data_IF_104710200484
#
_entry.id   IF_104710200484
#
_cell.length_a   1.000
_cell.length_b   1.000
_cell.length_c   1.000
_cell.angle_alpha   90.00
_cell.angle_beta   90.00
_cell.angle_gamma   90.00
#
_symmetry.space_group_name_H-M   'P 1'
#
loop_
_entity.id
_entity.type
_entity.pdbx_description
1 polymer ?
#
# COMPACT_ATOMS: atom_id res chain seq x y z
N UNK A 1 3.94 9.94 40.04
CA UNK A 1 2.85 9.76 40.69
C UNK A 1 1.68 10.98 39.73
N UNK A 2 2.09 12.11 39.28
CA UNK A 2 1.08 12.97 39.31
C UNK A 2 0.56 12.78 37.39
N UNK A 3 1.86 12.76 36.38
CA UNK A 3 1.85 12.22 35.41
C UNK A 3 0.56 11.25 35.38
N UNK A 4 0.91 10.23 36.10
CA UNK A 4 -0.41 8.89 36.02
C UNK A 4 -1.85 9.06 36.18
N UNK A 5 -1.81 10.26 37.25
CA UNK A 5 -3.04 11.01 37.45
C UNK A 5 -3.88 11.69 36.92
N UNK A 6 -2.96 12.25 35.60
CA UNK A 6 -3.66 13.40 34.72
C UNK A 6 -4.09 12.59 33.79
N UNK A 7 -3.13 11.67 33.03
CA UNK A 7 -3.33 10.65 32.52
C UNK A 7 -4.58 9.78 32.65
N UNK A 8 -5.47 9.38 33.64
CA UNK A 8 -6.38 8.50 34.17
C UNK A 8 -7.60 9.47 34.17
N UNK A 9 -7.33 10.94 34.22
CA UNK A 9 -8.88 11.96 34.36
C UNK A 9 -9.04 12.34 32.96
N UNK A 10 -7.62 12.39 32.36
CA UNK A 10 -8.59 12.72 30.60
C UNK A 10 -8.58 11.73 29.67
N UNK A 11 -8.17 10.00 30.09
CA UNK A 11 -8.20 9.48 29.51
C UNK A 11 -9.64 9.04 29.01
N UNK A 12 -10.61 9.18 29.30
CA UNK A 12 -12.24 8.85 29.21
C UNK A 12 -12.49 9.88 27.81
N UNK A 13 -11.88 11.17 27.98
CA UNK A 13 -12.63 12.44 27.60
C UNK A 13 -11.24 11.89 25.41
N UNK A 14 -10.38 11.45 25.97
CA UNK A 14 -9.57 11.34 24.54
C UNK A 14 -10.14 9.96 23.86
N UNK A 15 -10.79 8.61 24.29
CA UNK A 15 -11.36 7.48 23.94
C UNK A 15 -12.91 7.86 23.29
N UNK A 16 -13.55 9.08 24.22
CA UNK A 16 -14.49 9.78 23.44
C UNK A 16 -14.24 10.70 22.20
N UNK A 17 -12.98 11.31 22.32
CA UNK A 17 -12.56 12.51 20.82
C UNK A 17 -12.59 11.50 19.89
N UNK A 18 -11.52 9.84 19.95
CA UNK A 18 -11.40 9.02 18.62
C UNK A 18 -12.55 8.07 18.29
N UNK A 19 -13.62 8.10 19.34
CA UNK A 19 -14.84 7.24 18.76
C UNK A 19 -15.79 8.32 18.35
N UNK A 20 -15.66 9.27 18.32
CA UNK A 20 -16.49 10.66 18.19
C UNK A 20 -15.89 11.06 16.54
N UNK A 21 -14.98 11.15 16.37
CA UNK A 21 -13.81 11.98 15.26
C UNK A 21 -14.34 11.47 13.98
N UNK A 22 -14.40 10.11 14.20
CA UNK A 22 -14.61 9.14 13.31
C UNK A 22 -15.89 9.47 11.79
N UNK A 23 -16.88 10.31 12.79
CA UNK A 23 -17.70 11.02 11.37
C UNK A 23 -17.58 12.20 10.87
N UNK A 24 -16.29 12.68 11.10
CA UNK A 24 -15.99 13.94 10.53
C UNK A 24 -15.17 13.20 8.94
N UNK A 25 -14.39 12.22 9.17
CA UNK A 25 -13.37 11.67 8.20
C UNK A 25 -14.58 10.86 6.76
N UNK A 26 -15.70 10.72 7.60
CA UNK A 26 -16.45 9.62 6.41
C UNK A 26 -16.92 10.26 5.01
N UNK A 27 -16.81 9.54 3.67
CA UNK A 27 -17.02 10.08 2.79
C UNK A 27 -18.79 10.86 2.82
N UNK A 28 -18.72 12.05 2.44
CA UNK A 28 -20.68 12.49 2.03
C UNK A 28 -21.42 11.57 1.56
N UNK A 29 -22.83 11.74 1.24
CA UNK A 29 -23.38 10.98 0.54
C UNK A 29 -23.49 11.46 -0.89
N UNK A 30 -23.41 12.50 -1.30
CA UNK A 30 -23.17 13.22 -2.13
C UNK A 30 -21.81 13.53 -2.80
N UNK A 31 -20.89 12.27 -2.49
CA UNK A 31 -19.39 12.99 -2.55
C UNK A 31 -19.34 13.21 -4.15
N UNK A 32 -19.98 12.23 -5.07
CA UNK A 32 -19.61 12.27 -6.51
C UNK A 32 -20.23 13.83 -6.88
N UNK A 33 -21.10 14.97 -6.36
CA UNK A 33 -21.89 15.98 -6.70
C UNK A 33 -20.84 17.06 -6.57
N UNK A 34 -20.18 17.13 -5.29
CA UNK A 34 -19.01 17.84 -4.80
C UNK A 34 -18.32 18.88 -5.66
N UNK A 35 -18.08 19.89 -5.23
CA UNK A 35 -17.19 21.06 -5.75
C UNK A 35 -16.04 20.68 -5.66
N UNK A 36 -14.95 21.48 -6.59
CA UNK A 36 -13.42 20.97 -6.00
C UNK A 36 -13.16 21.61 -5.11
N UNK A 37 -13.69 22.88 -4.92
CA UNK A 37 -13.78 23.48 -3.25
C UNK A 37 -13.67 22.58 -2.05
N UNK A 38 -14.99 21.64 -1.79
CA UNK A 38 -15.58 20.98 -1.23
C UNK A 38 -14.76 19.78 -1.19
N UNK A 39 -14.32 19.16 -2.35
CA UNK A 39 -13.09 18.15 -2.44
C UNK A 39 -11.92 18.37 -1.86
N UNK A 40 -11.37 19.90 -1.32
CA UNK A 40 -10.13 20.12 -1.16
C UNK A 40 -10.47 20.04 0.31
N UNK A 41 -11.73 20.71 0.86
CA UNK A 41 -12.50 20.96 2.33
C UNK A 41 -12.38 19.71 2.74
N UNK A 42 -12.67 18.69 2.28
CA UNK A 42 -12.86 17.56 2.73
C UNK A 42 -11.84 16.71 3.33
N UNK A 43 -10.38 16.82 1.58
CA UNK A 43 -9.49 16.75 2.19
C UNK A 43 -8.67 16.99 3.27
N UNK A 44 -8.55 18.21 3.44
CA UNK A 44 -7.85 18.78 4.56
C UNK A 44 -9.07 18.83 5.94
N UNK A 45 -10.22 18.49 5.92
CA UNK A 45 -10.53 17.76 7.37
C UNK A 45 -10.13 16.51 7.32
N UNK A 46 -9.92 15.90 6.84
CA UNK A 46 -9.59 14.32 6.47
C UNK A 46 -7.90 14.46 7.33
N UNK A 47 -6.91 15.16 6.87
CA UNK A 47 -5.52 15.54 7.22
C UNK A 47 -5.97 16.17 8.97
N UNK A 48 -6.33 17.04 9.13
CA UNK A 48 -6.43 17.47 10.63
C UNK A 48 -6.88 16.58 11.71
N UNK A 49 -8.29 15.64 11.08
CA UNK A 49 -8.25 14.21 11.94
C UNK A 49 -7.20 13.84 11.99
N UNK A 50 -6.52 13.11 11.10
CA UNK A 50 -6.03 11.93 11.46
C UNK A 50 -4.18 12.82 12.02
N UNK A 51 -4.30 14.00 12.44
CA UNK A 51 -3.57 14.78 13.41
C UNK A 51 -3.91 14.79 14.92
N UNK A 52 -5.17 14.42 15.06
CA UNK A 52 -5.81 14.69 16.48
C UNK A 52 -5.83 13.27 16.53
N UNK A 53 -5.86 12.51 16.07
CA UNK A 53 -5.86 10.82 16.13
C UNK A 53 -4.58 10.31 16.44
N UNK A 54 -3.57 10.81 16.15
CA UNK A 54 -2.47 10.68 16.17
C UNK A 54 -1.81 11.09 17.18
N UNK A 55 -2.35 12.42 17.56
CA UNK A 55 -1.97 13.19 19.21
C UNK A 55 -2.99 12.34 20.18
N UNK A 56 -3.73 11.79 19.98
CA UNK A 56 -4.76 11.01 20.92
C UNK A 56 -4.12 9.76 21.33
N UNK A 57 -4.01 8.77 19.93
CA UNK A 57 -3.08 7.85 20.27
C UNK A 57 -1.53 7.97 20.96
N UNK A 58 -0.77 9.02 20.84
CA UNK A 58 0.16 9.25 21.58
C UNK A 58 0.00 9.50 23.30
N UNK A 59 -1.56 10.06 23.74
CA UNK A 59 -2.24 10.25 25.07
C UNK A 59 -2.36 8.34 25.38
N UNK A 60 -3.43 8.09 24.35
CA UNK A 60 -3.98 6.34 25.00
C UNK A 60 -3.03 5.96 25.07
N UNK A 61 -2.07 5.42 23.97
CA UNK A 61 -1.16 4.73 23.37
C UNK A 61 -1.92 4.05 22.15
N UNK A 62 -1.06 3.41 21.23
CA UNK A 62 -1.36 3.02 20.27
C UNK A 62 -2.50 1.72 19.61
N UNK A 63 -1.66 0.95 20.76
CA UNK A 63 -2.98 -0.60 21.08
C UNK A 63 -4.50 -0.30 21.54
N UNK A 64 -4.52 0.73 22.42
CA UNK A 64 -5.51 0.95 23.28
C UNK A 64 -6.50 1.94 22.26
N UNK A 65 -5.76 3.00 21.59
CA UNK A 65 -6.80 3.77 20.13
C UNK A 65 -7.24 2.44 19.00
N UNK A 66 -6.37 1.59 19.19
CA UNK A 66 -6.68 1.02 17.77
C UNK A 66 -7.96 -0.55 18.15
N UNK A 67 -8.16 -0.36 19.28
CA UNK A 67 -9.07 -1.00 20.03
C UNK A 67 -10.46 -0.21 19.55
N UNK A 68 -10.36 0.78 19.90
CA UNK A 68 -11.23 1.62 19.88
C UNK A 68 -12.03 1.81 18.49
N UNK A 69 -11.20 2.44 17.41
CA UNK A 69 -11.15 2.35 16.64
C UNK A 69 -11.87 0.62 15.40
N UNK A 70 -11.36 -0.21 15.99
CA UNK A 70 -11.97 -1.31 15.52
C UNK A 70 -13.17 -1.53 15.93
N UNK A 71 -13.80 -1.46 17.41
CA UNK A 71 -14.98 -1.73 17.44
C UNK A 71 -15.65 -0.43 16.57
N UNK A 72 -15.59 0.50 15.89
CA UNK A 72 -16.30 1.47 14.79
C UNK A 72 -16.25 0.59 13.74
N UNK A 73 -15.02 -0.18 13.07
CA UNK A 73 -14.86 -0.86 12.02
C UNK A 73 -16.24 -2.38 11.90
N UNK A 74 -16.07 -2.57 13.30
CA UNK A 74 -16.81 -4.03 13.12
C UNK A 74 -18.17 -3.66 13.62
N UNK A 75 -18.53 -2.42 14.04
CA UNK A 75 -19.88 -1.83 13.48
C UNK A 75 -20.50 -1.39 12.42
N UNK A 76 -19.51 -1.39 11.77
CA UNK A 76 -19.77 -1.14 10.06
C UNK A 76 -20.13 -2.08 9.39
N UNK A 77 -19.56 -3.13 9.68
CA UNK A 77 -19.22 -4.36 9.03
C UNK A 77 -20.55 -4.88 9.59
N UNK A 78 -20.93 -5.00 10.76
CA UNK A 78 -22.35 -5.65 11.20
C UNK A 78 -23.63 -5.15 10.63
N UNK A 79 -23.46 -4.31 9.57
CA UNK A 79 -24.34 -3.26 8.91
C UNK A 79 -24.64 -4.44 7.75
N UNK A 80 -23.47 -5.17 6.97
CA UNK A 80 -23.49 -5.70 5.76
C UNK A 80 -24.14 -6.69 5.51
N UNK A 81 -25.12 -6.65 4.54
CA UNK A 81 -26.02 -7.61 4.63
C UNK A 81 -27.53 -7.54 4.76
N UNK A 82 -27.84 -6.31 4.91
CA UNK A 82 -29.08 -5.88 5.21
C UNK A 82 -29.76 -5.11 3.72
N UNK A 83 -29.17 -5.52 2.81
CA UNK A 83 -29.41 -4.99 1.13
C UNK A 83 -28.94 -3.43 0.75
N UNK A 84 -28.29 -3.10 1.96
CA UNK A 84 -26.92 -2.21 1.77
C UNK A 84 -25.39 -1.84 2.27
N UNK A 85 -24.54 -2.19 1.07
CA UNK A 85 -23.28 -2.46 1.28
C UNK A 85 -22.76 -1.26 1.71
N UNK A 86 -23.10 -0.43 2.49
CA UNK A 86 -22.40 0.77 2.94
C UNK A 86 -21.06 0.63 3.01
N UNK A 87 -20.65 1.34 2.31
CA UNK A 87 -18.50 1.07 2.53
C UNK A 87 -17.87 2.23 3.33
N UNK A 88 -18.57 3.32 3.31
CA UNK A 88 -18.56 4.70 4.12
C UNK A 88 -17.71 4.58 5.02
N UNK A 89 -18.86 3.94 6.05
CA UNK A 89 -18.45 3.70 7.77
C UNK A 89 -17.22 3.09 7.47
N UNK A 90 -17.17 1.84 7.34
CA UNK A 90 -15.91 1.16 7.57
C UNK A 90 -14.70 1.65 6.89
N UNK A 91 -15.06 2.74 5.71
CA UNK A 91 -13.37 3.13 4.87
C UNK A 91 -13.13 4.41 5.62
N UNK A 92 -14.20 4.96 6.71
CA UNK A 92 -13.93 5.74 7.72
C UNK A 92 -13.07 5.40 8.80
N UNK A 93 -13.51 4.15 9.44
CA UNK A 93 -12.73 3.66 10.12
C UNK A 93 -11.39 3.23 10.02
N UNK A 94 -11.12 2.44 8.58
CA UNK A 94 -9.75 2.10 7.94
C UNK A 94 -8.97 2.74 7.90
N UNK A 95 -9.78 4.78 7.80
CA UNK A 95 -8.77 5.71 7.46
C UNK A 95 -8.48 6.39 8.81
N UNK A 96 -8.88 6.18 9.63
CA UNK A 96 -8.65 6.77 10.90
C UNK A 96 -7.41 4.86 11.77
N UNK A 97 -7.36 3.60 11.24
CA UNK A 97 -6.90 2.80 11.97
C UNK A 97 -5.51 3.37 10.55
N UNK A 98 -5.37 3.32 9.95
CA UNK A 98 -4.10 3.92 9.21
C UNK A 98 -3.39 5.37 9.79
N UNK A 99 -4.15 6.18 9.89
CA UNK A 99 -3.26 7.41 10.40
C UNK A 99 -2.90 7.01 12.11
N UNK A 100 -3.00 6.13 12.31
CA UNK A 100 -2.39 6.09 13.96
C UNK A 100 -1.45 4.92 13.64
N UNK A 101 -1.16 4.09 12.43
CA UNK A 101 -0.17 3.16 12.35
C UNK A 101 1.14 3.38 12.81
N UNK A 102 1.82 4.56 12.93
CA UNK A 102 3.45 4.43 13.66
C UNK A 102 3.19 4.35 14.97
N UNK A 103 2.01 4.07 15.64
CA UNK A 103 2.04 4.32 17.43
C UNK A 103 1.52 2.94 17.41
N UNK A 104 1.22 2.09 16.34
CA UNK A 104 0.55 0.93 17.22
C UNK A 104 1.84 -0.25 16.97
N UNK A 105 1.78 -1.08 18.06
CA UNK A 105 2.64 -2.23 18.16
C UNK A 105 3.06 -2.71 16.94
N UNK A 106 4.19 -3.16 16.31
CA UNK A 106 4.42 -4.31 15.08
C UNK A 106 4.25 -5.71 15.69
N UNK A 107 4.19 -5.99 17.06
CA UNK A 107 3.57 -7.13 17.68
C UNK A 107 2.37 -7.47 17.99
N UNK A 108 1.55 -6.27 17.61
CA UNK A 108 -0.20 -5.89 18.39
C UNK A 108 -0.43 -7.81 17.46
N UNK A 109 -1.38 -8.49 18.75
CA UNK A 109 -1.59 -9.74 18.46
C UNK A 109 -3.15 -9.86 18.56
N UNK A 110 -3.90 -8.81 18.84
CA UNK A 110 -5.35 -9.09 19.35
C UNK A 110 -6.39 -8.73 18.49
N UNK A 111 -6.15 -6.96 17.15
CA UNK A 111 -6.96 -6.56 16.64
C UNK A 111 -5.92 -6.83 15.26
N UNK A 112 -5.08 -6.69 14.60
CA UNK A 112 -4.78 -6.43 13.35
C UNK A 112 -4.46 -7.73 13.13
N UNK A 113 -5.03 -9.40 12.98
CA UNK A 113 -4.93 -10.16 12.53
C UNK A 113 -6.31 -10.37 12.32
N UNK A 114 -7.30 -9.81 13.14
CA UNK A 114 -8.90 -10.06 12.92
C UNK A 114 -9.26 -8.75 11.57
N UNK A 115 -8.29 -7.58 11.70
CA UNK A 115 -8.46 -6.58 10.44
C UNK A 115 -8.24 -7.02 9.44
N UNK A 116 -6.76 -7.41 9.37
CA UNK A 116 -5.92 -8.13 7.62
C UNK A 116 -6.82 -9.21 7.62
N UNK A 117 -7.09 -10.11 8.31
CA UNK A 117 -8.50 -11.54 7.81
C UNK A 117 -9.63 -10.97 7.33
N UNK A 118 -10.18 -9.82 7.59
CA UNK A 118 -11.41 -9.63 7.13
C UNK A 118 -11.88 -8.55 5.97
N UNK A 119 -10.32 -8.30 5.39
CA UNK A 119 -10.32 -7.33 4.23
C UNK A 119 -11.01 -7.76 3.00
N UNK A 120 -11.03 -9.13 2.52
CA UNK A 120 -11.12 -10.30 1.70
C UNK A 120 -12.80 -10.11 1.86
N UNK A 121 -13.34 -9.85 2.64
CA UNK A 121 -15.03 -9.53 2.91
C UNK A 121 -15.70 -8.64 2.45
N UNK A 122 -14.59 -7.21 2.53
CA UNK A 122 -15.04 -5.81 1.94
C UNK A 122 -15.90 -5.55 0.80
N UNK A 123 -16.80 -4.79 0.35
CA UNK A 123 -17.59 -4.34 -0.58
C UNK A 123 -16.52 -3.76 -1.52
N UNK A 124 -17.13 -4.54 -2.78
CA UNK A 124 -15.55 -4.05 -3.90
C UNK A 124 -16.06 -2.59 -4.35
N UNK A 125 -15.79 -1.41 -3.31
CA UNK A 125 -16.04 -0.27 -3.96
C UNK A 125 -14.68 0.97 -3.80
N UNK A 126 -14.46 1.26 -5.32
CA UNK A 126 -12.45 1.85 -5.16
C UNK A 126 -11.85 2.62 -4.33
N UNK A 127 -12.77 3.63 -3.79
CA UNK A 127 -12.75 4.73 -2.59
C UNK A 127 -12.20 3.43 -1.20
N UNK A 128 -13.20 2.18 -0.65
CA UNK A 128 -12.67 1.33 -0.08
C UNK A 128 -11.50 0.64 -0.03
N UNK A 129 -11.30 0.23 -1.31
CA UNK A 129 -10.10 -0.48 -2.02
C UNK A 129 -9.15 -0.08 -1.79
N UNK A 130 -9.08 1.64 -2.09
CA UNK A 130 -8.22 2.07 -1.63
C UNK A 130 -7.27 2.35 -0.63
N UNK A 131 -8.53 2.51 0.44
CA UNK A 131 -8.07 3.12 1.70
C UNK A 131 -7.76 1.43 2.11
N UNK A 132 -7.96 0.16 2.10
CA UNK A 132 -7.52 -1.00 2.23
C UNK A 132 -6.15 -1.33 1.70
N UNK A 133 -5.77 -0.90 0.67
CA UNK A 133 -4.54 -1.09 -0.04
C UNK A 133 -3.60 0.14 0.84
N UNK A 134 -3.85 1.12 1.36
CA UNK A 134 -2.91 1.88 1.96
C UNK A 134 -2.89 1.50 3.42
N UNK A 135 -3.84 1.19 3.62
CA UNK A 135 -3.67 0.10 5.82
C UNK A 135 -2.83 -0.81 5.40
N UNK A 136 -2.81 -1.24 4.23
CA UNK A 136 -2.01 -2.75 4.34
C UNK A 136 -0.47 -2.52 4.20
N UNK A 137 -0.14 -1.35 3.43
CA UNK A 137 1.15 -0.47 3.26
C UNK A 137 1.52 -0.01 4.39
N UNK A 138 0.69 0.76 5.00
CA UNK A 138 1.14 1.31 6.59
C UNK A 138 1.23 0.14 8.10
N UNK A 139 0.83 -1.03 7.74
CA UNK A 139 0.96 -2.12 9.05
C UNK A 139 1.96 -3.16 7.80
N UNK A 140 2.84 -3.22 7.00
CA UNK A 140 3.34 -3.67 6.45
C UNK A 140 4.55 -4.46 7.62
N UNK A 141 5.26 -4.06 8.41
CA UNK A 141 6.39 -3.89 8.90
C UNK A 141 5.50 -5.38 10.20
N UNK A 142 4.30 -4.76 10.55
CA UNK A 142 3.28 -5.62 11.70
C UNK A 142 3.20 -7.17 10.82
N UNK A 143 3.00 -6.92 9.37
CA UNK A 143 2.55 -8.14 9.03
C UNK A 143 3.89 -9.05 9.10
N UNK A 144 4.89 -8.64 8.72
CA UNK A 144 6.25 -9.49 8.83
C UNK A 144 6.40 -10.08 10.08
N UNK A 145 6.02 -9.37 11.53
CA UNK A 145 6.00 -10.29 12.33
C UNK A 145 4.79 -10.78 13.04
N UNK A 146 3.62 -10.79 12.26
CA UNK A 146 2.64 -11.92 12.21
C UNK A 146 2.97 -13.53 12.27
N UNK A 147 2.15 -14.06 13.48
CA UNK A 147 2.40 -15.42 14.04
C UNK A 147 1.97 -16.33 12.27
N UNK A 148 0.67 -15.80 11.33
CA UNK A 148 0.55 -16.78 10.40
C UNK A 148 0.47 -15.45 9.24
N UNK A 149 2.15 -14.87 9.26
CA UNK A 149 2.70 -13.85 8.23
C UNK A 149 2.11 -14.84 7.00
N UNK A 150 2.34 -16.03 6.61
CA UNK A 150 2.00 -16.49 4.70
C UNK A 150 0.79 -16.50 4.50
N UNK A 151 -0.29 -16.76 5.08
CA UNK A 151 -1.11 -17.21 4.69
C UNK A 151 -2.12 -15.42 4.51
N UNK A 152 -2.11 -14.65 5.32
CA UNK A 152 -2.02 -13.15 5.39
C UNK A 152 -1.41 -12.76 4.30
N UNK A 153 -0.12 -12.97 3.86
CA UNK A 153 0.61 -12.04 2.79
C UNK A 153 0.20 -12.71 1.39
N UNK A 154 -1.03 -14.10 1.34
CA UNK A 154 -1.22 -14.49 -0.40
C UNK A 154 -2.82 -14.01 -0.32
N UNK A 155 -3.13 -13.46 1.00
CA UNK A 155 -4.70 -12.75 0.64
C UNK A 155 -4.21 -11.34 0.70
N UNK A 156 -3.42 -10.88 1.19
CA UNK A 156 -3.07 -9.50 0.92
C UNK A 156 -3.12 -9.07 -0.33
N UNK A 157 -2.03 -9.94 -1.14
CA UNK A 157 -1.53 -9.84 -2.48
C UNK A 157 -2.68 -10.17 -3.49
N UNK A 158 -3.85 -10.84 -2.89
CA UNK A 158 -4.71 -11.07 -4.03
C UNK A 158 -5.33 -9.98 -4.10
N UNK A 159 -5.58 -8.71 -2.56
CA UNK A 159 -6.35 -7.80 -2.44
C UNK A 159 -5.98 -6.82 -3.30
N UNK A 160 -4.24 -6.53 -3.29
CA UNK A 160 -3.11 -5.70 -3.98
C UNK A 160 -3.28 -5.91 -5.77
N UNK A 161 -3.75 -7.12 -6.06
CA UNK A 161 -3.86 -7.16 -7.34
C UNK A 161 -5.07 -6.54 -7.42
N UNK A 162 -6.23 -7.09 -7.14
CA UNK A 162 -7.36 -6.46 -6.97
C UNK A 162 -7.44 -4.87 -7.07
N UNK A 163 -6.69 -4.14 -6.19
CA UNK A 163 -6.42 -3.25 -6.21
C UNK A 163 -5.68 -2.16 -8.21
N UNK A 164 -5.31 -2.94 -8.06
CA UNK A 164 -4.24 -2.63 -9.46
C UNK A 164 -5.26 -2.96 -10.41
N UNK A 165 -6.10 -3.68 -10.92
CA UNK A 165 -7.06 -3.59 -11.39
C UNK A 165 -8.14 -2.69 -11.41
N UNK A 166 -8.47 -2.38 -10.40
CA UNK A 166 -10.43 -1.29 -10.22
C UNK A 166 -10.10 -0.13 -10.44
N UNK A 167 -9.21 0.83 -9.94
CA UNK A 167 -9.05 2.00 -10.54
C UNK A 167 -7.99 2.74 -10.63
N UNK A 168 -7.70 3.68 -11.45
CA UNK A 168 -5.79 4.46 -11.12
C UNK A 168 -5.71 4.71 -9.67
N UNK A 169 -6.51 5.54 -8.92
CA UNK A 169 -6.47 5.74 -7.42
C UNK A 169 -6.34 4.27 -6.50
N UNK A 170 -6.77 3.08 -6.54
CA UNK A 170 -6.77 2.06 -6.06
C UNK A 170 -5.55 1.28 -6.32
N UNK A 171 -5.08 1.32 -8.35
CA UNK A 171 -3.59 0.94 -8.54
C UNK A 171 -2.60 1.33 -7.57
N UNK A 172 -2.40 3.06 -7.63
CA UNK A 172 -1.40 3.69 -6.78
C UNK A 172 -1.55 3.61 -5.67
N UNK A 173 -2.39 3.67 -4.86
CA UNK A 173 -2.07 2.68 -3.54
C UNK A 173 -1.66 1.32 -3.34
N UNK A 174 -2.46 0.13 -4.24
CA UNK A 174 -1.47 -1.15 -4.22
C UNK A 174 -0.42 -1.28 -4.54
N UNK A 175 0.51 -0.55 -5.58
CA UNK A 175 1.70 -0.07 -6.12
C UNK A 175 2.77 0.36 -4.83
N UNK A 176 2.27 1.13 -3.90
CA UNK A 176 2.96 1.91 -3.04
C UNK A 176 3.10 0.69 -1.95
N UNK A 177 1.92 -0.27 -1.30
CA UNK A 177 1.75 -0.39 -0.40
C UNK A 177 2.46 -2.20 -0.71
N UNK A 178 2.50 -2.53 -2.04
CA UNK A 178 3.37 -3.71 -2.43
C UNK A 178 4.66 -3.88 -2.08
N UNK A 179 5.06 -2.33 -2.52
CA UNK A 179 6.56 -1.90 -2.21
C UNK A 179 7.06 -2.21 -0.83
N UNK A 180 6.28 -1.16 0.02
CA UNK A 180 6.46 -1.68 1.51
C UNK A 180 6.19 -3.28 1.59
N UNK A 181 5.39 -3.87 1.56
CA UNK A 181 5.25 -5.40 1.49
C UNK A 181 6.43 -5.80 1.28
N UNK A 182 6.78 -5.76 0.19
CA UNK A 182 8.89 -6.42 -0.54
C UNK A 182 9.91 -5.72 0.40
N UNK A 183 9.70 -4.37 0.80
CA UNK A 183 10.85 -4.32 1.95
C UNK A 183 10.20 -4.87 3.36
N UNK A 184 9.52 -4.82 3.65
CA UNK A 184 9.53 -5.49 5.12
C UNK A 184 9.36 -7.01 4.99
N UNK A 185 8.82 -7.63 4.00
CA UNK A 185 8.72 -8.62 4.07
C UNK A 185 9.52 -9.92 3.38
N UNK A 186 10.47 -8.89 2.91
CA UNK A 186 11.62 -9.64 1.73
C UNK A 186 12.10 -11.12 1.55
N UNK A 187 12.64 -11.18 2.92
CA UNK A 187 12.66 -12.62 3.13
C UNK A 187 12.07 -13.85 3.19
N UNK A 188 10.89 -13.36 3.67
CA UNK A 188 9.20 -14.11 3.65
C UNK A 188 8.75 -14.35 1.81
N UNK A 189 9.39 -13.75 1.17
CA UNK A 189 8.71 -13.13 0.09
C UNK A 189 9.62 -13.77 -1.37
N UNK A 190 10.98 -13.87 -0.45
CA UNK A 190 11.83 -14.54 -1.61
C UNK A 190 11.29 -15.99 -2.12
N UNK A 191 10.88 -16.65 -1.54
CA UNK A 191 10.16 -18.25 -2.07
C UNK A 191 9.01 -18.08 -3.61
N UNK A 192 8.51 -16.57 -3.56
CA UNK A 192 7.38 -16.14 -4.49
C UNK A 192 8.37 -15.38 -5.30
N UNK A 193 8.92 -15.34 -5.41
CA UNK A 193 10.00 -14.52 -6.37
C UNK A 193 8.84 -14.69 -8.00
N UNK A 194 8.78 -15.92 -8.62
CA UNK A 194 7.56 -15.88 -9.77
C UNK A 194 6.89 -15.41 -9.85
N UNK A 195 5.76 -15.24 -9.01
CA UNK A 195 4.56 -15.09 -8.46
C UNK A 195 4.58 -12.94 -8.29
N UNK A 196 5.57 -13.14 -7.49
CA UNK A 196 5.80 -11.22 -7.66
C UNK A 196 6.13 -10.76 -9.14
N UNK A 197 6.74 -11.48 -9.93
CA UNK A 197 7.17 -11.31 -11.06
C UNK A 197 6.41 -10.86 -12.49
N UNK A 198 5.33 -12.68 -11.80
CA UNK A 198 3.90 -12.30 -12.96
C UNK A 198 3.08 -10.36 -12.70
N UNK A 199 3.65 -10.25 -11.45
CA UNK A 199 2.64 -8.73 -10.99
C UNK A 199 3.28 -7.97 -12.00
N UNK A 200 4.61 -8.17 -11.80
CA UNK A 200 5.13 -6.78 -12.19
C UNK A 200 5.62 -7.05 -13.84
N UNK A 201 5.28 -7.95 -14.66
CA UNK A 201 5.00 -8.36 -15.67
C UNK A 201 3.91 -7.13 -16.46
N UNK A 202 2.69 -8.03 -15.62
CA UNK A 202 1.68 -7.29 -16.04
C UNK A 202 1.72 -5.63 -15.99
N UNK A 203 1.99 -5.52 -14.80
CA UNK A 203 2.00 -3.82 -14.55
C UNK A 203 2.99 -3.17 -15.19
N UNK A 204 3.91 -3.58 -15.88
CA UNK A 204 5.16 -2.59 -16.10
C UNK A 204 5.15 -2.82 -18.01
N UNK A 205 4.53 -3.90 -18.57
CA UNK A 205 4.43 -4.31 -19.85
C UNK A 205 2.87 -3.67 -20.33
N UNK A 206 2.35 -3.74 -19.33
CA UNK A 206 0.98 -3.24 -19.81
C UNK A 206 -0.20 -4.30 -20.03
N UNK A 207 0.35 -5.40 -19.67
CA UNK A 207 -0.24 -6.44 -20.17
C UNK A 207 -1.18 -7.06 -19.30
N UNK A 208 -2.65 -6.67 -19.94
CA UNK A 208 -3.80 -7.44 -18.84
C UNK A 208 -4.90 -5.86 -18.18
N UNK A 209 -5.21 -6.23 -17.39
CA UNK A 209 -6.71 -5.01 -16.58
C UNK A 209 -6.14 -4.33 -15.52
N UNK A 210 -4.96 -4.31 -15.15
CA UNK A 210 -3.96 -3.28 -14.71
C UNK A 210 -4.16 -1.93 -15.16
N UNK A 211 -4.78 -1.29 -14.10
CA UNK A 211 -4.51 0.44 -14.46
C UNK A 211 -3.11 0.92 -13.62
N UNK A 212 -2.61 0.59 -13.57
CA UNK A 212 -0.64 1.08 -12.51
C UNK A 212 -0.35 2.21 -14.18
N UNK A 213 -0.40 3.47 -13.88
CA UNK A 213 0.14 4.55 -14.21
C UNK A 213 2.22 3.66 -14.33
N UNK A 214 2.78 4.66 -15.42
CA UNK A 214 4.14 4.36 -15.90
C UNK A 214 4.73 5.32 -14.55
N UNK A 215 4.25 6.42 -13.92
CA UNK A 215 5.14 6.61 -12.36
C UNK A 215 4.97 5.26 -11.20
N UNK A 216 3.34 5.19 -10.85
CA UNK A 216 3.64 3.90 -9.94
C UNK A 216 3.98 3.04 -10.53
N UNK A 217 4.34 2.16 -11.47
CA UNK A 217 5.15 0.84 -12.45
C UNK A 217 6.53 1.27 -11.45
N UNK A 218 6.78 2.30 -11.14
CA UNK A 218 8.25 2.50 -10.55
C UNK A 218 8.57 2.11 -9.02
N UNK A 219 7.34 1.66 -8.33
CA UNK A 219 6.87 0.79 -6.82
C UNK A 219 7.62 -0.43 -7.05
N UNK A 220 6.56 -1.12 -8.53
CA UNK A 220 6.90 -2.62 -8.78
C UNK A 220 8.26 -2.51 -8.94
N UNK A 221 8.91 -2.04 -9.88
CA UNK A 221 10.64 -2.45 -10.04
C UNK A 221 11.12 -2.27 -8.65
N UNK A 222 11.14 -1.17 -8.10
CA UNK A 222 12.06 -1.14 -6.91
C UNK A 222 11.59 -2.17 -5.74
N UNK A 223 10.42 -2.56 -5.44
CA UNK A 223 9.43 -3.64 -4.93
C UNK A 223 10.39 -4.80 -4.97
N UNK A 224 10.48 -5.16 -6.52
CA UNK A 224 11.31 -6.78 -6.76
C UNK A 224 12.89 -6.45 -6.53
N UNK A 225 13.21 -5.48 -7.20
CA UNK A 225 14.56 -5.21 -6.76
C UNK A 225 15.05 -5.60 -5.12
N UNK A 226 14.45 -4.95 -4.18
CA UNK A 226 14.60 -5.39 -2.89
C UNK A 226 14.45 -6.53 -2.69
N UNK A 227 13.53 -7.07 -3.10
CA UNK A 227 13.35 -9.03 -2.75
C UNK A 227 14.52 -9.69 -3.73
N UNK A 228 14.58 -9.11 -4.72
CA UNK A 228 16.27 -9.98 -5.91
C UNK A 228 17.78 -9.73 -4.29
N UNK A 229 17.93 -8.73 -4.00
CA UNK A 229 18.66 -9.32 -2.82
C UNK A 229 18.83 -9.84 -1.89
N UNK A 230 17.64 -10.63 -1.17
CA UNK A 230 17.79 -11.55 -0.43
C UNK A 230 17.86 -13.07 -1.26
N UNK A 231 18.35 -13.40 -2.51
CA UNK A 231 17.94 -14.23 -3.40
C UNK A 231 19.39 -14.66 -2.76
N UNK A 232 19.64 -16.36 -3.41
CA UNK A 232 21.03 -16.55 -3.53
C UNK A 232 21.45 -15.98 -4.77
N UNK A 233 22.81 -16.04 -4.89
CA UNK A 233 23.70 -15.67 -6.08
C UNK A 233 23.51 -15.98 -7.32
N UNK A 234 23.00 -16.89 -7.49
CA UNK A 234 22.66 -17.94 -8.87
C UNK A 234 20.82 -17.22 -9.34
N UNK A 235 20.18 -17.54 -8.49
CA UNK A 235 19.03 -16.90 -8.67
C UNK A 235 19.16 -15.52 -8.72
N UNK A 236 19.95 -15.01 -8.15
CA UNK A 236 19.37 -13.19 -8.21
C UNK A 236 20.24 -13.20 -9.56
N UNK A 237 21.36 -13.22 -9.88
CA UNK A 237 21.75 -13.04 -11.41
C UNK A 237 20.54 -13.00 -12.11
N UNK A 238 19.56 -14.23 -12.49
CA UNK A 238 18.56 -15.12 -13.37
C UNK A 238 17.31 -13.49 -13.09
N UNK A 239 16.95 -13.69 -12.03
CA UNK A 239 15.50 -13.01 -11.63
C UNK A 239 16.11 -11.25 -12.21
N UNK A 240 17.50 -10.85 -12.03
CA UNK A 240 17.83 -9.65 -12.24
C UNK A 240 17.83 -9.38 -14.26
N UNK A 241 18.41 -10.45 -14.53
CA UNK A 241 17.94 -10.28 -16.13
C UNK A 241 16.33 -10.10 -16.63
N UNK A 242 15.77 -10.99 -15.63
CA UNK A 242 14.54 -11.23 -16.22
C UNK A 242 13.48 -9.71 -15.76
N UNK A 243 14.28 -8.89 -14.65
CA UNK A 243 13.63 -7.78 -14.24
C UNK A 243 13.72 -6.78 -15.35
N UNK A 244 15.40 -6.90 -15.93
CA UNK A 244 15.96 -5.75 -16.66
C UNK A 244 15.30 -5.85 -18.53
N UNK A 245 14.91 -7.39 -18.55
CA UNK A 245 14.20 -7.57 -20.22
C UNK A 245 13.01 -7.03 -20.29
N UNK A 246 12.49 -6.46 -19.61
CA UNK A 246 10.71 -5.60 -20.04
C UNK A 246 10.83 -4.08 -19.79
N UNK A 247 12.47 -3.71 -19.26
CA UNK A 247 13.10 -2.64 -19.58
C UNK A 247 14.01 -2.12 -20.82
N UNK A 248 14.51 -2.62 -21.11
CA UNK A 248 15.83 -2.49 -22.22
C UNK A 248 15.11 -2.91 -23.61
N UNK A 249 14.06 -4.19 -23.75
CA UNK A 249 13.90 -4.44 -25.09
C UNK A 249 12.68 -3.32 -26.22
N UNK A 250 11.84 -2.16 -25.25
CA UNK A 250 11.31 -1.48 -25.44
C UNK A 250 12.64 -0.05 -26.45
N UNK A 251 13.17 0.17 -25.43
CA UNK A 251 14.22 0.54 -25.93
C UNK A 251 15.61 0.58 -26.93
N UNK A 252 15.53 -1.00 -26.86
CA UNK A 252 16.50 -1.09 -27.65
C UNK A 252 15.95 -1.79 -29.58
N UNK A 253 14.59 -1.58 -29.50
CA UNK A 253 13.60 -1.60 -30.12
C UNK A 253 13.51 -0.16 -31.07
N UNK A 254 13.71 0.81 -30.13
CA UNK A 254 13.59 2.39 -30.44
C UNK A 254 14.90 2.79 -31.01
N UNK A 255 15.95 1.91 -30.60
CA UNK A 255 17.31 2.33 -31.14
C UNK A 255 17.55 1.81 -32.24
N UNK A 256 17.31 0.44 -32.61
CA UNK A 256 17.21 0.13 -33.76
C UNK A 256 16.47 0.30 -35.07
N UNK A 257 15.22 0.97 -34.88
CA UNK A 257 14.80 1.83 -35.98
C UNK A 257 15.18 2.75 -36.21
N UNK A 258 16.48 3.29 -35.80
CA UNK A 258 17.17 4.64 -35.98
C UNK A 258 17.16 6.13 -36.02
N UNK A 259 17.72 6.85 -35.83
CA UNK A 259 17.54 8.41 -35.56
C UNK A 259 16.23 9.05 -35.54
N UNK A 260 15.92 8.59 -37.03
CA UNK A 260 14.38 9.61 -37.48
C UNK A 260 13.10 8.99 -36.55
N UNK A 261 13.16 7.90 -35.85
CA UNK A 261 11.82 7.44 -35.12
C UNK A 261 12.37 7.65 -33.87
N UNK A 262 13.35 7.66 -33.19
CA UNK A 262 14.04 8.54 -32.07
C UNK A 262 13.78 9.52 -31.34
N UNK A 263 14.01 10.47 -32.66
CA UNK A 263 13.68 12.07 -33.07
C UNK A 263 12.04 12.63 -32.54
N UNK A 264 11.51 11.31 -32.96
CA UNK A 264 9.74 11.69 -32.94
C UNK A 264 8.97 11.08 -31.58
N UNK A 265 9.93 9.97 -31.13
CA UNK A 265 9.22 10.14 -29.87
C UNK A 265 9.20 10.58 -28.63
N UNK A 266 7.94 10.70 -28.04
CA UNK A 266 8.37 11.94 -26.71
C UNK A 266 9.49 11.13 -25.60
N UNK A 267 10.27 12.35 -24.96
CA UNK A 267 10.76 11.92 -24.19
C UNK A 267 10.54 11.14 -23.46
N UNK A 268 9.11 11.34 -22.86
CA UNK A 268 8.80 10.65 -21.29
C UNK A 268 8.54 9.01 -21.61
N UNK A 269 8.76 8.90 -22.58
CA UNK A 269 8.11 7.39 -23.05
C UNK A 269 9.62 6.95 -23.36
N UNK A 270 10.65 7.07 -23.06
CA UNK A 270 11.93 6.22 -23.37
C UNK A 270 12.54 6.56 -21.52
N UNK A 271 12.44 8.19 -21.01
CA UNK A 271 12.62 8.58 -19.15
C UNK A 271 11.76 7.33 -18.58
N UNK A 272 10.61 6.72 -19.02
CA UNK A 272 10.10 5.88 -17.40
C UNK A 272 10.91 4.91 -17.98
N UNK A 273 11.21 4.30 -18.98
CA UNK A 273 12.68 2.57 -18.60
C UNK A 273 13.98 3.23 -18.10
N UNK A 274 14.59 4.34 -18.72
CA UNK A 274 15.57 5.16 -17.84
C UNK A 274 15.26 5.06 -16.57
N UNK A 275 14.56 5.82 -16.04
CA UNK A 275 13.98 5.60 -14.31
C UNK A 275 13.60 4.38 -13.72
N UNK A 276 13.24 3.46 -14.76
CA UNK A 276 13.02 2.05 -14.10
C UNK A 276 14.51 1.23 -14.01
N UNK A 277 15.39 1.71 -15.07
CA UNK A 277 16.73 0.74 -14.76
C UNK A 277 17.03 1.73 -13.62
N UNK A 278 17.58 2.85 -13.53
CA UNK A 278 18.21 3.80 -12.27
C UNK A 278 17.51 3.29 -10.81
N UNK A 279 15.72 2.49 -11.30
CA UNK A 279 15.72 1.95 -9.70
C UNK A 279 16.21 0.87 -9.36
N UNK A 280 16.21 0.00 -10.42
CA UNK A 280 16.79 -1.46 -10.29
C UNK A 280 18.13 -1.28 -9.44
N UNK A 281 19.33 -1.02 -10.24
CA UNK A 281 20.22 -0.81 -9.51
C UNK A 281 20.60 0.07 -8.58
N UNK A 282 19.84 1.37 -7.67
CA UNK A 282 19.53 1.89 -6.99
C UNK A 282 19.12 1.43 -5.41
N UNK A 283 18.44 0.15 -5.92
CA UNK A 283 17.80 -0.49 -4.43
C UNK A 283 18.70 -1.72 -4.26
N UNK A 284 19.42 -2.29 -5.27
CA UNK A 284 21.05 -3.10 -5.18
C UNK A 284 21.57 -2.53 -3.92
N UNK A 285 21.81 -2.36 -2.69
CA UNK A 285 22.83 -1.94 -1.60
C UNK A 285 23.45 -2.59 -1.38
N UNK A 286 24.07 -3.73 -2.00
CA UNK A 286 25.29 -4.50 -2.01
C UNK A 286 25.41 -3.90 -3.44
N UNK A 287 26.78 -3.56 -3.95
CA UNK A 287 27.12 -4.01 -5.45
C UNK A 287 27.07 -5.09 -5.51
N UNK A 288 25.69 -5.50 -6.32
CA UNK A 288 26.11 -6.64 -7.07
C UNK A 288 26.91 -6.16 -8.61
N UNK A 289 28.18 -7.01 -8.33
CA UNK A 289 29.44 -6.37 -9.04
C UNK A 289 28.56 -6.54 -10.51
N UNK A 290 28.46 -5.42 -10.96
CA UNK A 290 27.86 -4.99 -12.51
C UNK A 290 28.30 -6.01 -13.55
N UNK A 291 29.82 -6.29 -13.11
CA UNK A 291 30.28 -7.42 -14.22
C UNK A 291 29.60 -8.61 -14.00
N UNK A 292 29.12 -9.44 -13.46
CA UNK A 292 27.94 -10.23 -13.89
C UNK A 292 27.04 -10.48 -15.07
N UNK A 293 26.53 -9.14 -15.03
CA UNK A 293 25.49 -8.62 -15.82
C UNK A 293 25.88 -8.98 -17.79
N UNK A 294 27.29 -8.33 -17.27
CA UNK A 294 27.51 -8.30 -19.29
C UNK A 294 29.13 -8.85 -19.27
N UNK A 295 29.15 -10.62 -18.97
CA UNK A 295 29.92 -11.75 -18.75
C UNK A 295 29.14 -12.78 -19.07
#
# INVERSE_FOLDING_TARGET
MEKSRRLQVFRPVYESLVSLVIFRVQYPQDYQNLSIEDLKEFKQTRYAVADVLTDAASVLGGDATLKILYVKLAEAQACWGNGNNEWRPAEAALFCIRAIASYVSVVEAEVMPKIMSSFLEFPHQPQLLQTVCLTIGAYSKWLNTASDALPLLSSVMKILMQGMGTSEDSAAAAAIAFRHICDDCRRKLSGYFDDLFSIYQRAVIGEGSFKVSAEDSLHLVEALSMVITELPPDLAKQALEKLCLPVVTPLQEVINQGPEVLEKKLARELTVHIDRLAYIFRSGRNPFPLSFLFA
#
